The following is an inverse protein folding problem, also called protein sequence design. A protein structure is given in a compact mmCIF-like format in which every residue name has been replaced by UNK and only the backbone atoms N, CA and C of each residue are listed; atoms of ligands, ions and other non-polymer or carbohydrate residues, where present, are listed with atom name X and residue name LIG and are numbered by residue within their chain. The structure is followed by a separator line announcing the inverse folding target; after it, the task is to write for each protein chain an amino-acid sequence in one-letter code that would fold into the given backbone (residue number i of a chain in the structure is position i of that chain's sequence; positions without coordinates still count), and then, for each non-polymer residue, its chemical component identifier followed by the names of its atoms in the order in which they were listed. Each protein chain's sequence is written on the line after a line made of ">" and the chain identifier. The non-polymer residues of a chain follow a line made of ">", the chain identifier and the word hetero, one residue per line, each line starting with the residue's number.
data_IF_679187417035
#
_entry.id   IF_679187417035
#
_cell.length_a   1.000
_cell.length_b   1.000
_cell.length_c   1.000
_cell.angle_alpha   90.00
_cell.angle_beta   90.00
_cell.angle_gamma   90.00
#
_symmetry.space_group_name_H-M   'P 1'
#
loop_
_entity.id
_entity.type
_entity.pdbx_description
1 polymer ?
#
# COMPACT_ATOMS: atom_id res chain seq x y z
N UNK A 1 32.55 38.02 -22.70
CA UNK A 1 31.31 37.80 -22.33
C UNK A 1 31.33 36.52 -21.66
N UNK A 2 31.85 35.94 -20.44
CA UNK A 2 32.27 34.71 -19.64
C UNK A 2 30.72 34.50 -18.88
N UNK A 3 30.01 33.64 -19.43
CA UNK A 3 29.09 32.57 -18.15
C UNK A 3 29.96 32.16 -17.44
N UNK A 4 29.35 32.24 -16.12
CA UNK A 4 29.90 32.14 -14.97
C UNK A 4 29.03 30.59 -14.70
N UNK A 5 29.35 29.41 -14.62
CA UNK A 5 29.28 28.29 -14.58
C UNK A 5 28.67 27.74 -13.12
N UNK A 6 28.95 28.46 -11.94
CA UNK A 6 29.10 28.70 -11.01
C UNK A 6 27.39 28.55 -10.17
N UNK A 7 26.75 29.98 -11.16
CA UNK A 7 25.65 29.84 -10.76
C UNK A 7 24.18 28.88 -10.57
N UNK A 8 24.58 28.60 -12.17
CA UNK A 8 23.28 27.06 -12.59
C UNK A 8 23.61 25.65 -11.65
N UNK A 9 24.99 25.56 -10.89
CA UNK A 9 24.26 23.97 -10.37
C UNK A 9 23.56 24.69 -8.54
N UNK A 10 24.02 26.05 -8.06
CA UNK A 10 23.11 25.86 -7.01
C UNK A 10 21.45 25.94 -6.95
N UNK A 11 20.73 26.79 -8.50
CA UNK A 11 19.98 26.49 -8.55
C UNK A 11 19.49 25.52 -9.48
N UNK A 12 19.77 24.58 -9.74
CA UNK A 12 19.70 23.21 -9.52
C UNK A 12 19.56 22.60 -8.48
N UNK A 13 20.64 22.73 -7.59
CA UNK A 13 20.68 21.93 -6.23
C UNK A 13 19.02 22.20 -5.78
N UNK A 14 18.62 23.48 -5.55
CA UNK A 14 17.54 24.53 -4.84
C UNK A 14 16.29 23.52 -5.27
N UNK A 15 16.30 23.74 -6.43
CA UNK A 15 14.80 22.99 -6.82
C UNK A 15 14.90 21.33 -6.70
N UNK A 16 16.16 20.52 -6.55
CA UNK A 16 15.89 18.91 -5.89
C UNK A 16 15.13 18.59 -5.03
N UNK A 17 15.49 19.78 -3.95
CA UNK A 17 15.22 20.04 -2.92
C UNK A 17 13.87 19.92 -2.66
N UNK A 18 13.09 20.88 -3.28
CA UNK A 18 11.60 21.21 -3.35
C UNK A 18 10.62 19.91 -4.43
N UNK A 19 11.27 19.07 -4.99
CA UNK A 19 10.55 18.11 -6.23
C UNK A 19 10.70 16.65 -4.67
N UNK A 20 11.02 16.80 -3.37
CA UNK A 20 10.81 15.94 -2.26
C UNK A 20 9.07 15.74 -1.95
N UNK A 21 8.42 15.60 -3.20
CA UNK A 21 6.93 15.43 -2.61
C UNK A 21 7.13 14.00 -2.01
N UNK A 22 6.91 13.66 -0.67
CA UNK A 22 6.41 12.72 -0.09
C UNK A 22 5.34 12.67 -0.46
N UNK A 23 4.92 11.37 -1.03
CA UNK A 23 3.13 11.00 -1.18
C UNK A 23 2.92 10.73 0.31
N UNK A 24 1.27 11.23 0.62
CA UNK A 24 1.39 11.01 1.73
C UNK A 24 0.68 9.85 2.24
N UNK A 25 1.65 8.96 3.30
CA UNK A 25 1.67 7.50 3.47
C UNK A 25 -0.12 7.56 3.94
N UNK A 26 -1.17 7.09 3.30
CA UNK A 26 -1.93 6.54 3.75
C UNK A 26 -2.15 5.32 4.41
N UNK A 27 -1.90 6.14 5.83
CA UNK A 27 -2.20 5.18 7.19
C UNK A 27 -3.63 5.34 7.12
N UNK A 28 -4.46 3.83 7.45
CA UNK A 28 -5.75 3.62 7.40
C UNK A 28 -5.90 4.49 8.88
N UNK A 29 -6.42 5.48 8.75
CA UNK A 29 -6.74 6.79 10.04
C UNK A 29 -7.76 6.03 10.90
N UNK A 30 -8.68 5.55 10.20
CA UNK A 30 -9.67 4.83 11.16
C UNK A 30 -9.39 3.01 10.64
N UNK A 31 -9.78 2.47 12.30
CA UNK A 31 -10.62 1.43 12.14
C UNK A 31 -11.43 1.09 11.93
N UNK A 32 -12.07 0.31 10.42
CA UNK A 32 -13.10 -0.09 9.94
C UNK A 32 -13.85 -1.23 11.25
N UNK A 33 -15.65 -1.07 11.34
CA UNK A 33 -15.92 -1.98 12.45
C UNK A 33 -15.94 -3.09 11.43
N UNK A 34 -15.77 -4.27 12.18
CA UNK A 34 -16.36 -5.87 11.40
C UNK A 34 -17.27 -5.88 12.44
N UNK A 35 -18.62 -6.43 11.99
CA UNK A 35 -20.18 -6.67 12.51
C UNK A 35 -19.39 -8.42 12.68
N UNK A 36 -19.93 -8.94 13.26
CA UNK A 36 -19.88 -10.16 13.86
C UNK A 36 -21.46 -10.90 14.30
N UNK A 37 -21.90 -12.35 14.14
CA UNK A 37 -23.14 -12.83 14.90
C UNK A 37 -22.54 -13.00 16.54
N UNK A 38 -23.51 -13.46 17.11
CA UNK A 38 -23.65 -13.68 17.98
C UNK A 38 -22.70 -15.31 18.30
N UNK A 39 -22.69 -15.50 17.21
CA UNK A 39 -22.21 -17.08 17.85
C UNK A 39 -20.81 -17.43 16.96
N UNK A 40 -20.13 -15.96 16.18
CA UNK A 40 -19.06 -16.14 15.51
C UNK A 40 -17.97 -15.24 16.54
N UNK A 41 -16.29 -16.16 16.69
CA UNK A 41 -15.51 -15.46 17.27
C UNK A 41 -14.33 -15.42 16.58
N UNK A 42 -13.69 -14.02 16.35
CA UNK A 42 -12.88 -14.17 15.27
C UNK A 42 -11.27 -13.98 16.22
N UNK A 43 -10.11 -14.69 15.88
CA UNK A 43 -9.10 -14.62 16.00
C UNK A 43 -8.47 -12.98 16.29
N UNK A 44 -7.77 -12.51 17.63
CA UNK A 44 -7.40 -11.05 17.42
C UNK A 44 -6.51 -10.40 15.92
N UNK A 45 -5.91 -11.58 15.29
CA UNK A 45 -5.05 -11.18 14.11
C UNK A 45 -5.79 -10.69 13.13
N UNK A 46 -7.21 -12.12 13.06
CA UNK A 46 -8.26 -12.05 11.97
C UNK A 46 -9.40 -10.95 11.86
N UNK A 47 -9.65 -10.64 13.64
CA UNK A 47 -10.54 -9.27 13.51
C UNK A 47 -9.67 -8.00 12.82
N UNK A 48 -8.14 -7.69 13.28
CA UNK A 48 -7.89 -6.60 12.88
C UNK A 48 -7.16 -6.61 11.92
N UNK A 49 -6.94 -7.82 11.05
CA UNK A 49 -6.97 -8.00 9.21
C UNK A 49 -8.18 -7.38 8.66
N UNK A 50 -9.34 -7.51 8.98
CA UNK A 50 -10.28 -7.13 8.59
C UNK A 50 -10.95 -5.98 9.37
N UNK A 51 -10.55 -5.40 9.96
CA UNK A 51 -10.63 -3.82 10.51
C UNK A 51 -9.64 -3.01 9.34
N UNK A 52 -9.01 -3.27 9.05
CA UNK A 52 -8.63 -2.08 8.50
C UNK A 52 -8.67 -1.97 6.81
N UNK A 53 -9.90 -2.97 6.53
CA UNK A 53 -10.86 -2.59 5.53
C UNK A 53 -10.14 -3.30 4.04
N UNK A 54 -10.79 -3.37 3.19
CA UNK A 54 -10.85 -4.40 2.03
C UNK A 54 -9.25 -3.66 1.39
N UNK A 55 -9.10 -2.45 1.29
CA UNK A 55 -7.88 -2.17 0.56
C UNK A 55 -6.74 -2.01 1.60
N UNK A 56 -6.46 -2.48 2.88
CA UNK A 56 -5.30 -2.55 3.62
C UNK A 56 -5.22 -3.86 4.61
N UNK A 57 -6.42 -5.06 4.31
CA UNK A 57 -6.64 -5.77 4.87
C UNK A 57 -5.10 -6.97 4.35
N UNK A 58 -4.62 -6.92 2.84
CA UNK A 58 -4.04 -7.15 2.29
C UNK A 58 -2.69 -6.64 2.00
N UNK A 59 -1.98 -7.36 2.28
CA UNK A 59 -0.23 -7.35 1.85
C UNK A 59 0.04 -6.61 0.50
N UNK A 60 0.35 -5.97 -0.05
CA UNK A 60 1.15 -5.76 -1.45
C UNK A 60 2.26 -5.68 -1.26
N UNK A 61 2.90 -7.09 -1.01
CA UNK A 61 4.68 -7.42 -0.76
C UNK A 61 4.77 -7.05 -1.82
N UNK A 62 5.56 -6.37 -2.59
CA UNK A 62 6.92 -5.89 -3.53
C UNK A 62 7.94 -6.07 -3.02
N UNK A 63 8.68 -6.64 -3.46
CA UNK A 63 10.27 -6.30 -2.86
C UNK A 63 10.80 -5.53 -3.32
N UNK A 64 12.04 -4.84 -2.78
CA UNK A 64 12.91 -3.68 -3.17
C UNK A 64 12.93 -3.64 -4.85
N UNK A 65 13.58 -4.90 -5.05
CA UNK A 65 13.63 -5.26 -6.35
C UNK A 65 12.94 -5.46 -7.17
N UNK A 66 12.02 -6.03 -6.78
CA UNK A 66 10.65 -5.50 -7.61
C UNK A 66 10.28 -4.29 -7.54
N UNK A 67 10.21 -3.50 -7.13
CA UNK A 67 9.62 -2.16 -7.01
C UNK A 67 10.63 -1.21 -7.88
N UNK A 68 12.14 -1.44 -7.76
CA UNK A 68 13.34 -1.00 -8.74
C UNK A 68 12.56 -1.39 -10.20
N UNK A 69 12.52 -2.75 -10.59
CA UNK A 69 11.51 -3.26 -12.18
C UNK A 69 10.78 -2.29 -12.52
N UNK A 70 9.61 -2.03 -11.55
CA UNK A 70 8.38 -1.65 -11.80
C UNK A 70 9.34 0.17 -12.59
N UNK A 71 9.97 0.37 -11.59
CA UNK A 71 10.33 2.52 -12.12
C UNK A 71 10.92 2.29 -12.99
N UNK A 72 11.70 1.35 -13.71
CA UNK A 72 12.48 1.06 -14.56
C UNK A 72 11.40 0.59 -15.89
N UNK A 73 10.56 -0.08 -16.08
CA UNK A 73 9.65 -0.20 -17.08
C UNK A 73 8.48 0.88 -17.06
N UNK A 74 8.61 1.70 -15.75
CA UNK A 74 7.28 2.51 -16.11
C UNK A 74 8.24 3.71 -17.01
N UNK A 75 9.40 4.09 -16.59
CA UNK A 75 10.31 5.16 -16.99
C UNK A 75 10.21 4.75 -18.56
N UNK A 76 10.20 3.59 -19.44
CA UNK A 76 10.27 3.44 -20.65
C UNK A 76 9.07 4.10 -21.03
N UNK A 77 8.16 4.97 -21.28
CA UNK A 77 6.39 5.25 -21.59
C UNK A 77 6.75 7.10 -21.01
N UNK A 78 8.05 7.40 -20.65
CA UNK A 78 8.34 8.51 -20.35
C UNK A 78 8.90 9.12 -21.90
N UNK A 79 8.88 10.68 -21.83
CA UNK A 79 9.80 11.18 -22.73
C UNK A 79 11.43 11.23 -22.50
N UNK A 80 12.23 10.90 -23.48
CA UNK A 80 13.48 11.06 -23.10
C UNK A 80 14.46 11.47 -22.16
N UNK A 81 13.95 12.99 -21.82
CA UNK A 81 14.28 13.93 -21.07
C UNK A 81 13.89 13.61 -19.66
N UNK A 82 12.75 13.24 -18.97
CA UNK A 82 12.20 12.48 -17.97
C UNK A 82 12.69 11.67 -17.46
N UNK A 83 13.15 10.71 -18.23
CA UNK A 83 13.70 9.36 -17.81
C UNK A 83 14.52 9.39 -16.75
N UNK A 84 15.76 10.07 -16.76
CA UNK A 84 16.70 9.79 -15.61
C UNK A 84 16.04 11.09 -13.71
N UNK A 85 15.26 11.78 -14.41
CA UNK A 85 14.72 12.03 -13.37
C UNK A 85 13.62 11.36 -12.64
N UNK A 86 12.72 10.22 -13.54
CA UNK A 86 12.18 9.13 -12.68
C UNK A 86 12.68 8.45 -11.87
N UNK A 87 13.76 7.51 -12.79
CA UNK A 87 14.57 6.72 -12.41
C UNK A 87 15.29 6.71 -10.87
N UNK A 88 15.93 8.18 -11.10
CA UNK A 88 15.82 8.90 -9.88
C UNK A 88 15.04 9.23 -8.57
N UNK A 89 13.92 9.08 -8.70
CA UNK A 89 12.67 9.60 -7.99
C UNK A 89 12.39 8.09 -7.61
N UNK A 90 12.71 7.29 -8.27
CA UNK A 90 11.78 6.43 -7.71
C UNK A 90 12.61 5.55 -7.03
N UNK A 91 13.96 4.95 -7.20
CA UNK A 91 14.91 4.59 -6.32
C UNK A 91 15.07 5.08 -5.30
N UNK A 92 15.19 6.79 -4.98
CA UNK A 92 14.87 7.36 -3.89
C UNK A 92 13.72 7.19 -3.19
N UNK A 93 12.55 6.83 -3.63
CA UNK A 93 11.39 6.20 -2.93
C UNK A 93 11.64 4.98 -2.23
N UNK A 94 12.01 3.93 -3.31
CA UNK A 94 12.10 2.36 -2.70
C UNK A 94 13.35 2.43 -1.55
N UNK A 95 14.05 2.98 -1.88
CA UNK A 95 15.55 3.45 -0.98
C UNK A 95 14.81 3.92 0.55
N UNK A 96 13.55 4.63 0.64
CA UNK A 96 13.48 4.98 1.74
C UNK A 96 12.63 4.48 2.08
N UNK A 97 11.36 3.23 1.89
CA UNK A 97 10.30 2.51 1.91
C UNK A 97 10.86 1.95 2.96
N UNK A 98 10.73 1.81 4.26
CA UNK A 98 10.26 0.90 5.18
C UNK A 98 9.68 0.03 4.98
N UNK A 99 10.38 -1.26 4.86
CA UNK A 99 9.63 -2.91 4.86
C UNK A 99 8.11 -2.98 5.15
N UNK A 100 6.90 -2.98 4.97
CA UNK A 100 5.93 -3.55 5.25
C UNK A 100 6.08 -4.04 6.89
N UNK A 101 5.92 -3.56 7.94
CA UNK A 101 4.94 -4.84 8.63
C UNK A 101 4.25 -5.58 8.23
N UNK A 102 5.30 -7.49 8.48
CA UNK A 102 4.42 -8.50 7.74
C UNK A 102 2.63 -8.56 8.53
N UNK A 103 1.88 -8.33 7.22
CA UNK A 103 0.76 -8.40 7.45
C UNK A 103 0.17 -9.79 7.28
N UNK A 104 -1.17 -10.11 7.92
CA UNK A 104 -1.48 -11.98 7.44
C UNK A 104 -2.23 -11.79 5.93
N UNK A 105 -1.48 -12.75 5.32
CA UNK A 105 -1.45 -12.87 4.05
C UNK A 105 -2.67 -13.10 3.59
N UNK A 106 -3.63 -12.67 2.50
CA UNK A 106 -5.28 -12.78 1.98
C UNK A 106 -5.37 -14.73 2.18
N UNK A 107 -4.35 -15.16 1.85
CA UNK A 107 -4.74 -17.09 1.91
C UNK A 107 -4.88 -16.98 3.14
N UNK A 108 -3.90 -16.89 4.36
CA UNK A 108 -3.96 -16.69 5.43
C UNK A 108 -5.36 -16.53 6.19
N UNK A 109 -6.41 -15.36 5.84
CA UNK A 109 -7.39 -14.78 6.29
C UNK A 109 -8.23 -15.99 5.78
N UNK A 110 -8.68 -15.91 4.37
CA UNK A 110 -9.49 -17.17 3.73
C UNK A 110 -9.15 -18.06 4.12
N UNK A 111 -8.10 -19.21 4.04
CA UNK A 111 -7.86 -20.46 5.09
C UNK A 111 -8.51 -20.42 6.49
N UNK A 112 -8.38 -19.83 7.57
CA UNK A 112 -8.60 -19.21 8.66
C UNK A 112 -10.43 -19.30 8.70
N UNK A 113 -10.65 -18.58 7.67
CA UNK A 113 -12.42 -18.26 7.08
C UNK A 113 -13.10 -19.92 7.24
N UNK A 114 -12.81 -20.14 5.88
CA UNK A 114 -12.99 -21.59 5.36
C UNK A 114 -12.84 -22.54 6.06
N UNK A 115 -11.76 -22.71 6.94
CA UNK A 115 -11.41 -23.58 8.23
C UNK A 115 -12.73 -23.44 9.27
N UNK A 116 -13.18 -22.09 10.01
CA UNK A 116 -14.24 -22.04 10.85
C UNK A 116 -15.56 -22.07 9.97
N UNK A 117 -15.83 -21.92 8.81
CA UNK A 117 -16.88 -22.40 8.25
C UNK A 117 -17.63 -20.59 8.07
N UNK A 118 -16.44 -19.85 8.17
CA UNK A 118 -17.37 -18.15 8.19
C UNK A 118 -17.13 -17.79 6.70
N UNK A 119 -17.86 -16.91 6.61
CA UNK A 119 -18.43 -16.09 5.04
C UNK A 119 -18.22 -14.75 5.81
N UNK A 120 -17.11 -13.84 4.79
CA UNK A 120 -17.02 -12.41 5.11
C UNK A 120 -18.03 -11.97 3.93
N UNK A 121 -18.71 -10.90 4.23
CA UNK A 121 -19.39 -9.70 3.34
C UNK A 121 -18.92 -8.37 2.92
N UNK A 122 -19.11 -7.53 2.25
CA UNK A 122 -18.80 -6.21 2.45
C UNK A 122 -19.71 -5.28 3.01
N UNK A 123 -19.44 -5.03 4.06
CA UNK A 123 -20.93 -3.51 4.73
C UNK A 123 -20.62 -2.52 3.70
N UNK A 124 -22.09 -2.42 3.21
CA UNK A 124 -22.51 -1.73 2.17
C UNK A 124 -22.43 -0.04 2.27
N UNK A 125 -22.89 0.42 3.37
CA UNK A 125 -23.25 1.44 4.20
C UNK A 125 -21.43 2.05 5.29
N UNK A 126 -20.83 0.94 5.49
CA UNK A 126 -20.11 1.31 6.43
C UNK A 126 -18.50 1.38 6.25
N UNK A 127 -18.40 1.03 5.08
CA UNK A 127 -16.89 0.29 4.40
C UNK A 127 -15.86 -0.63 5.15
N UNK A 128 -16.76 -1.53 6.09
CA UNK A 128 -16.46 -2.56 6.94
C UNK A 128 -16.59 -4.02 5.94
N UNK A 129 -16.49 -4.59 7.23
CA UNK A 129 -17.43 -6.27 7.07
C UNK A 129 -17.86 -6.77 8.00
N UNK A 130 -18.95 -7.37 7.15
CA UNK A 130 -19.65 -8.85 8.04
C UNK A 130 -19.27 -9.83 7.74
N UNK A 131 -19.30 -10.57 9.14
CA UNK A 131 -18.47 -11.91 9.27
C UNK A 131 -19.60 -13.26 9.61
N UNK A 132 -19.94 -14.00 9.42
CA UNK A 132 -21.14 -14.81 9.46
C UNK A 132 -20.66 -16.16 9.45
N UNK A 133 -21.43 -17.37 10.20
CA UNK A 133 -21.23 -18.76 9.45
C UNK A 133 -22.09 -19.20 8.20
N UNK A 134 -21.05 -19.88 7.64
CA UNK A 134 -21.60 -20.52 6.59
C UNK A 134 -22.53 -20.98 6.37
N UNK A 135 -23.74 -20.84 5.49
CA UNK A 135 -25.30 -20.97 5.60
C UNK A 135 -25.91 -20.13 5.41
N UNK A 136 -25.92 -18.96 5.99
CA UNK A 136 -26.91 -17.80 6.69
C UNK A 136 -27.27 -16.83 5.22
N UNK A 137 -26.15 -17.16 4.61
CA UNK A 137 -26.74 -16.42 3.11
C UNK A 137 -26.58 -16.99 1.90
N UNK A 138 -26.92 -18.79 2.05
CA UNK A 138 -27.02 -19.36 0.72
C UNK A 138 -28.44 -19.01 -0.11
#
# INVERSE_FOLDING_TARGET
>A
METNPKKTESERQVCLRQLRYRPPKKVPEHRNPVHMTEQVNLSGRIHEALSLGPKFTVETKRRPEELLSFVIQVSKYATEEAVPRLVSEGVDVVARSKGARPRLSVKRVADYLTANSLCVVPADKEGGFCVFSSGVFC
#
